data_IF_413429904953
#
_entry.id   IF_413429904953
#
_cell.length_a   1.000
_cell.length_b   1.000
_cell.length_c   1.000
_cell.angle_alpha   90.00
_cell.angle_beta   90.00
_cell.angle_gamma   90.00
#
_symmetry.space_group_name_H-M   'P 1'
#
loop_
_entity.id
_entity.type
_entity.pdbx_description
1 polymer ?
#
# COMPACT_ATOMS: atom_id res chain seq x y z
N UNK A 1 -14.73 3.42 12.97
CA UNK A 1 -14.29 1.84 11.96
C UNK A 1 -14.40 0.54 12.81
N UNK A 2 -14.40 -0.67 11.98
CA UNK A 2 -14.03 -1.80 13.20
C UNK A 2 -13.10 -2.79 12.56
N UNK A 3 -11.88 -2.13 12.40
CA UNK A 3 -10.63 -2.63 11.75
C UNK A 3 -9.90 -4.00 12.36
N UNK A 4 -9.89 -5.16 11.61
CA UNK A 4 -8.66 -5.81 12.51
C UNK A 4 -7.30 -5.92 12.73
N UNK A 5 -7.02 -5.99 13.45
CA UNK A 5 -5.56 -5.81 14.09
C UNK A 5 -4.67 -7.22 13.85
N UNK A 6 -4.00 -6.73 12.76
CA UNK A 6 -3.37 -7.80 12.27
C UNK A 6 -2.37 -8.35 12.75
N UNK A 7 -2.28 -9.85 13.39
CA UNK A 7 -1.40 -10.28 14.00
C UNK A 7 0.43 -9.72 13.53
N UNK A 8 0.71 -9.66 12.11
CA UNK A 8 1.88 -8.93 11.72
C UNK A 8 2.23 -7.73 12.25
N UNK A 9 0.91 -6.56 12.66
CA UNK A 9 1.04 -6.03 13.23
C UNK A 9 1.69 -5.66 14.82
N UNK A 10 1.16 -6.73 15.13
CA UNK A 10 1.44 -6.69 16.70
C UNK A 10 3.09 -7.25 16.49
N UNK A 11 3.70 -8.17 15.99
CA UNK A 11 5.23 -8.31 15.30
C UNK A 11 5.80 -7.11 14.98
N UNK A 12 5.20 -6.37 14.54
CA UNK A 12 6.10 -4.98 14.13
C UNK A 12 5.88 -3.87 15.13
N UNK A 13 5.09 -3.98 15.94
CA UNK A 13 5.45 -2.76 16.84
C UNK A 13 6.70 -1.85 17.05
N UNK A 14 7.61 -3.07 16.51
CA UNK A 14 9.23 -1.51 17.60
C UNK A 14 9.61 -0.97 16.08
N UNK A 15 9.02 -1.39 14.63
CA UNK A 15 9.11 -0.82 13.54
C UNK A 15 7.75 0.19 13.42
N UNK A 16 6.85 0.16 14.18
CA UNK A 16 5.91 1.38 14.02
C UNK A 16 6.47 2.58 14.27
N UNK A 17 7.31 2.76 15.40
CA UNK A 17 8.38 4.12 15.15
C UNK A 17 8.79 4.41 14.08
N UNK A 18 8.88 3.67 13.18
CA UNK A 18 10.35 4.21 12.05
C UNK A 18 9.42 4.58 10.88
N UNK A 19 8.09 5.29 11.27
CA UNK A 19 7.46 5.41 10.10
C UNK A 19 6.47 4.54 8.95
N UNK A 20 7.38 3.94 8.47
CA UNK A 20 6.76 2.51 7.57
C UNK A 20 7.72 1.21 7.44
N UNK A 21 7.34 0.68 7.25
CA UNK A 21 7.49 -0.66 7.21
C UNK A 21 7.03 -1.92 7.15
N UNK A 22 7.86 -3.05 6.34
CA UNK A 22 7.47 -4.25 5.83
C UNK A 22 6.64 -4.60 6.42
N UNK A 23 5.05 -5.19 6.15
CA UNK A 23 4.16 -5.44 7.19
C UNK A 23 4.63 -7.16 6.84
N UNK A 24 4.42 -7.51 5.64
CA UNK A 24 4.45 -8.70 5.16
C UNK A 24 4.81 -8.83 3.68
N UNK A 25 5.28 -10.18 3.04
CA UNK A 25 5.67 -9.76 1.65
C UNK A 25 5.73 -11.53 1.44
N UNK A 26 5.53 -11.59 -0.11
CA UNK A 26 5.64 -13.20 -0.70
C UNK A 26 7.00 -14.07 -0.56
N UNK A 27 7.99 -12.71 -0.93
CA UNK A 27 9.27 -13.12 -1.14
C UNK A 27 10.34 -12.01 -1.33
N UNK A 28 11.55 -11.83 -0.99
CA UNK A 28 12.66 -11.17 -0.90
C UNK A 28 12.84 -9.99 -2.35
N UNK A 29 11.62 -10.52 -3.23
CA UNK A 29 12.34 -10.01 -4.56
C UNK A 29 11.09 -9.54 -5.05
N UNK A 30 10.21 -8.88 -4.48
CA UNK A 30 8.61 -8.98 -4.66
C UNK A 30 8.74 -8.09 -6.10
N UNK A 31 7.71 -8.28 -7.20
CA UNK A 31 7.28 -7.78 -8.11
C UNK A 31 6.62 -6.58 -8.24
N UNK A 32 5.86 -6.45 -7.25
CA UNK A 32 5.36 -5.19 -6.67
C UNK A 32 5.04 -5.09 -5.30
N UNK A 33 5.16 -3.08 -4.88
CA UNK A 33 4.96 -2.99 -3.24
C UNK A 33 3.92 -2.47 -3.46
N UNK A 34 2.97 -2.94 -2.58
CA UNK A 34 1.75 -1.71 -1.78
C UNK A 34 2.02 -0.88 -0.82
N UNK A 35 2.14 0.55 -0.57
CA UNK A 35 2.30 1.39 0.19
C UNK A 35 0.82 1.97 0.78
N UNK A 36 0.47 1.08 1.95
CA UNK A 36 -0.89 1.55 2.34
C UNK A 36 -0.84 2.11 3.91
N UNK A 37 -1.54 2.84 4.19
CA UNK A 37 -2.12 3.53 5.42
C UNK A 37 -3.34 3.05 6.26
N UNK A 38 -3.62 2.97 7.23
CA UNK A 38 -5.25 2.91 8.11
C UNK A 38 -5.44 1.83 7.76
N UNK A 39 -6.91 2.04 7.47
CA UNK A 39 -7.53 0.99 6.90
C UNK A 39 -7.34 0.29 5.15
N UNK A 40 -7.22 1.55 4.76
CA UNK A 40 -6.69 0.02 3.35
C UNK A 40 -5.46 -0.74 3.21
N UNK A 41 -4.85 -0.93 4.56
CA UNK A 41 -3.76 -1.85 4.50
C UNK A 41 -4.75 -3.03 4.70
N UNK A 42 -5.80 -3.24 5.32
CA UNK A 42 -6.79 -4.60 4.93
C UNK A 42 -7.17 -4.56 3.46
N UNK A 43 -7.60 -3.97 2.63
CA UNK A 43 -7.45 -3.68 1.40
C UNK A 43 -6.49 -4.20 0.76
N UNK A 44 -4.54 -3.47 0.92
CA UNK A 44 -3.96 -4.23 0.54
C UNK A 44 -3.47 -5.74 0.84
N UNK A 45 -3.95 -6.34 1.94
CA UNK A 45 -3.49 -7.63 2.26
C UNK A 45 -5.06 -8.52 1.23
N UNK A 46 -6.02 -7.98 1.47
CA UNK A 46 -6.65 -8.32 -0.03
C UNK A 46 -6.34 -9.20 -1.13
N UNK A 47 -5.92 -7.52 -1.63
CA UNK A 47 -5.53 -7.18 -2.82
C UNK A 47 -4.18 -8.54 -2.79
N UNK A 48 -3.12 -8.58 -2.21
CA UNK A 48 -2.26 -9.40 -2.35
C UNK A 48 -2.76 -11.09 -2.41
N UNK A 49 -3.37 -10.86 -1.54
CA UNK A 49 -3.95 -12.67 -1.14
C UNK A 49 -4.31 -13.04 -2.99
N UNK A 50 -5.21 -12.46 -3.87
CA UNK A 50 -5.87 -12.48 -4.89
C UNK A 50 -4.44 -12.46 -5.98
N UNK A 51 -3.80 -11.71 -5.97
CA UNK A 51 -2.44 -11.64 -6.85
C UNK A 51 -1.31 -12.30 -6.76
N UNK A 52 -1.56 -13.49 -5.24
CA UNK A 52 -0.27 -14.34 -5.00
C UNK A 52 -1.21 -15.51 -5.64
N UNK A 53 -2.28 -16.03 -6.33
CA UNK A 53 -3.06 -16.69 -6.73
C UNK A 53 -2.83 -16.46 -8.06
N UNK A 54 -2.33 -15.51 -8.61
CA UNK A 54 -2.05 -15.50 -10.50
C UNK A 54 -0.46 -15.65 -10.35
N UNK A 55 0.40 -15.50 -9.30
CA UNK A 55 1.93 -16.27 -9.20
C UNK A 55 2.60 -14.56 -8.85
N UNK A 56 1.97 -13.84 -8.62
CA UNK A 56 2.54 -12.71 -8.43
C UNK A 56 3.13 -12.19 -6.90
N UNK A 57 4.53 -12.01 -6.87
CA UNK A 57 4.70 -11.72 -5.61
C UNK A 57 4.85 -10.43 -5.53
N UNK A 58 4.18 -10.24 -3.63
CA UNK A 58 3.79 -8.70 -3.37
C UNK A 58 4.60 -8.60 -2.02
N UNK A 59 5.13 -7.35 -1.85
CA UNK A 59 5.06 -6.68 -0.32
C UNK A 59 4.05 -5.96 -0.11
N UNK A 60 3.62 -5.69 1.01
CA UNK A 60 3.03 -4.57 1.67
C UNK A 60 4.12 -4.21 2.97
N UNK A 61 3.38 -2.73 2.28
CA UNK A 61 4.61 -1.51 2.77
C UNK A 61 3.15 -0.93 4.10
N UNK A 62 3.29 -1.32 5.49
CA UNK A 62 2.14 -0.18 6.35
C UNK A 62 3.14 1.71 6.83
N UNK A 63 2.59 2.61 6.01
CA UNK A 63 3.43 3.62 6.25
C UNK A 63 2.52 4.85 7.09
N UNK A 64 2.19 4.42 8.46
CA UNK A 64 1.70 5.24 9.60
C UNK A 64 2.43 6.73 9.14
N UNK A 65 3.23 7.26 9.34
CA UNK A 65 3.64 8.32 9.16
C UNK A 65 4.97 8.73 8.55
N UNK A 66 4.74 9.11 7.35
CA UNK A 66 5.77 10.01 5.78
C UNK A 66 7.01 10.78 6.82
N UNK A 67 6.62 11.58 7.81
CA UNK A 67 7.75 12.02 8.73
C UNK A 67 8.36 11.52 9.62
N UNK A 68 8.42 10.12 10.24
CA UNK A 68 8.84 9.44 11.20
C UNK A 68 9.77 8.74 9.77
N UNK A 69 9.20 7.93 9.11
CA UNK A 69 9.82 7.51 7.80
C UNK A 69 11.02 8.08 7.33
N UNK A 70 10.99 9.61 6.94
CA UNK A 70 11.92 10.68 5.91
C UNK A 70 12.75 10.91 7.16
N UNK A 71 12.73 10.75 8.33
CA UNK A 71 14.10 10.66 9.33
C UNK A 71 15.09 9.83 9.37
N UNK A 72 14.75 8.54 8.62
CA UNK A 72 15.07 7.21 8.75
C UNK A 72 16.20 7.30 7.86
N UNK A 73 17.94 6.36 8.10
CA UNK A 73 18.36 6.36 7.36
C UNK A 73 18.25 5.94 6.01
N UNK A 74 19.17 6.42 5.22
CA UNK A 74 18.81 5.77 3.44
C UNK A 74 19.21 4.17 3.74
N UNK A 75 19.82 3.27 3.84
CA UNK A 75 19.47 2.08 4.23
C UNK A 75 18.75 1.23 5.34
N UNK A 76 17.90 1.99 5.75
CA UNK A 76 16.48 1.83 6.17
C UNK A 76 15.51 1.78 4.89
N UNK A 77 15.29 3.18 4.36
CA UNK A 77 14.23 2.93 3.76
C UNK A 77 14.89 2.41 2.35
N UNK A 78 15.90 2.21 1.98
CA UNK A 78 16.30 1.28 0.78
C UNK A 78 15.36 -0.55 1.11
N UNK A 79 15.63 -1.14 2.43
CA UNK A 79 15.08 -2.14 3.05
C UNK A 79 13.91 -1.80 2.78
N UNK A 80 12.97 -1.19 3.22
CA UNK A 80 11.65 -1.09 3.08
C UNK A 80 11.20 -0.51 1.32
N UNK A 81 12.06 -0.02 1.09
CA UNK A 81 10.99 0.51 -0.38
C UNK A 81 12.45 0.32 -1.36
N UNK A 82 12.36 -0.82 -1.84
CA UNK A 82 14.26 -1.00 -2.90
C UNK A 82 13.77 -0.70 -3.95
N UNK A 83 15.09 0.60 -4.02
CA UNK A 83 14.91 1.26 -5.62
C UNK A 83 15.30 0.34 -6.68
N UNK A 84 15.47 -0.74 -6.77
CA UNK A 84 15.31 -1.64 -7.42
C UNK A 84 14.11 -2.51 -7.76
N UNK A 85 13.33 -1.93 -6.93
CA UNK A 85 11.40 -2.27 -7.24
C UNK A 85 10.93 -1.23 -7.50
N UNK A 86 11.07 -0.75 -8.61
CA UNK A 86 10.03 0.97 -8.90
C UNK A 86 8.17 0.37 -9.41
N UNK A 87 7.77 -0.87 -9.51
CA UNK A 87 6.61 -1.09 -9.62
C UNK A 87 5.88 -0.93 -8.23
N UNK A 88 5.09 0.22 -7.80
CA UNK A 88 5.02 0.06 -6.82
C UNK A 88 3.34 1.35 -6.51
N UNK A 89 2.68 0.72 -6.14
CA UNK A 89 1.12 1.03 -5.82
C UNK A 89 1.02 1.67 -4.18
N UNK A 90 0.42 2.99 -4.48
CA UNK A 90 -0.26 3.52 -2.92
C UNK A 90 -1.83 3.15 -2.77
N UNK A 91 -2.01 2.91 -1.89
CA UNK A 91 -3.32 2.83 -1.18
C UNK A 91 -3.86 3.85 -0.43
N UNK A 92 -4.65 4.80 -0.55
CA UNK A 92 -4.84 5.68 0.64
C UNK A 92 -6.28 6.03 0.21
N UNK A 93 -7.61 6.14 1.41
CA UNK A 93 -8.71 6.91 0.88
C UNK A 93 -8.32 8.69 1.07
N UNK A 94 -7.78 9.02 0.53
CA UNK A 94 -7.09 10.53 0.35
C UNK A 94 -6.77 11.08 -0.50
N UNK A 95 -6.20 12.25 -1.01
CA UNK A 95 -5.85 12.91 -1.79
C UNK A 95 -4.57 12.50 -1.99
N UNK A 96 -4.15 11.90 -3.58
CA UNK A 96 -2.75 11.99 -4.37
C UNK A 96 -1.53 12.94 -3.72
N UNK A 97 -1.88 13.95 -3.48
CA UNK A 97 -0.84 15.02 -3.48
C UNK A 97 0.33 14.27 -2.45
N UNK A 98 1.45 13.98 -3.02
CA UNK A 98 2.56 13.58 -2.03
C UNK A 98 2.66 12.31 -2.20
N UNK A 99 2.00 11.39 -2.45
CA UNK A 99 2.05 10.13 -3.04
C UNK A 99 3.13 9.73 -4.10
N UNK A 100 3.17 10.25 -5.08
CA UNK A 100 4.21 10.49 -6.23
C UNK A 100 6.09 10.14 -5.54
N UNK A 101 6.16 11.01 -4.24
CA UNK A 101 7.59 10.71 -3.81
C UNK A 101 7.62 9.35 -3.60
N UNK A 102 6.45 8.51 -3.09
CA UNK A 102 6.96 6.73 -2.80
C UNK A 102 7.08 6.01 -3.97
N UNK A 103 6.29 6.09 -5.07
CA UNK A 103 5.23 5.32 -6.13
C UNK A 103 6.30 5.84 -7.10
N UNK A 104 7.28 7.26 -7.34
CA UNK A 104 7.94 6.99 -8.37
C UNK A 104 6.95 7.22 -9.61
N UNK A 105 8.02 7.34 -11.01
CA UNK A 105 7.23 7.17 -12.83
C UNK A 105 6.33 6.00 -12.56
N UNK A 106 7.47 4.72 -12.56
CA UNK A 106 6.76 3.73 -12.97
C UNK A 106 5.08 2.88 -11.79
N UNK A 107 5.27 3.72 -11.19
CA UNK A 107 4.05 3.64 -10.05
C UNK A 107 2.96 4.24 -10.34
N UNK A 108 1.90 3.58 -9.15
CA UNK A 108 0.30 4.46 -9.38
C UNK A 108 -0.11 4.44 -8.05
N UNK A 109 -1.23 5.40 -8.17
CA UNK A 109 -1.33 6.52 -6.55
C UNK A 109 -3.21 6.00 -6.96
N UNK A 110 -3.78 5.31 -5.92
CA UNK A 110 -4.99 4.79 -5.64
C UNK A 110 -5.49 5.99 -4.57
N UNK A 111 -6.26 7.00 -5.08
CA UNK A 111 -6.42 8.10 -4.39
C UNK A 111 -8.20 8.67 -4.98
N UNK A 112 -8.59 9.52 -3.69
CA UNK A 112 -9.51 10.10 -3.87
C UNK A 112 -9.11 11.98 -4.81
N UNK A 113 -9.71 11.83 -5.86
CA UNK A 113 -9.25 13.78 -5.88
C UNK A 113 -10.54 14.60 -6.38
N UNK A 114 -11.75 14.23 -5.29
CA UNK A 114 -13.12 14.91 -5.09
C UNK A 114 -13.28 14.49 -4.12
N UNK A 115 -14.11 16.03 -3.20
CA UNK A 115 -15.09 15.43 -1.80
C UNK A 115 -15.51 14.10 -1.81
N UNK A 116 -15.72 14.12 -0.97
CA UNK A 116 -17.13 12.74 -0.26
C UNK A 116 -18.21 12.38 -1.12
N UNK A 117 -18.55 11.52 -0.87
CA UNK A 117 -20.02 11.06 -1.11
C UNK A 117 -20.60 10.84 0.38
N UNK A 118 -22.24 11.02 0.44
CA UNK A 118 -22.86 10.16 1.05
C UNK A 118 -23.18 9.17 0.65
N UNK A 119 -23.17 8.02 2.04
CA UNK A 119 -23.45 6.63 1.93
C UNK A 119 -23.22 5.83 2.54
N UNK A 120 -22.95 4.65 3.09
CA UNK A 120 -22.25 4.07 3.93
C UNK A 120 -20.84 3.79 3.88
N UNK A 121 -19.90 3.14 4.53
CA UNK A 121 -18.73 3.31 4.48
C UNK A 121 -18.41 2.64 3.10
N UNK A 122 -19.37 1.21 2.76
CA UNK A 122 -19.27 -0.24 2.34
C UNK A 122 -19.11 0.87 0.67
N UNK A 123 -20.54 1.31 0.43
CA UNK A 123 -20.68 2.03 -0.51
C UNK A 123 -20.25 3.34 -1.45
N UNK A 124 -19.22 3.85 -0.08
CA UNK A 124 -18.72 5.33 -0.50
C UNK A 124 -16.86 4.58 -0.90
N UNK A 125 -16.34 3.47 -0.41
CA UNK A 125 -15.05 2.44 -0.34
C UNK A 125 -14.98 1.86 -2.48
N UNK A 126 -16.41 1.43 -2.56
CA UNK A 126 -16.52 0.54 -3.93
C UNK A 126 -17.05 2.17 -4.88
N UNK A 127 -17.78 3.32 -4.61
CA UNK A 127 -18.20 4.09 -5.44
C UNK A 127 -16.50 4.96 -6.08
N UNK A 128 -15.40 4.82 -4.96
CA UNK A 128 -14.34 5.43 -5.13
C UNK A 128 -13.51 4.17 -5.69
N UNK A 129 -13.66 3.17 -5.88
CA UNK A 129 -12.68 2.28 -6.64
C UNK A 129 -12.11 1.46 -5.35
N UNK A 130 -11.78 1.79 -4.21
CA UNK A 130 -11.44 0.91 -2.92
C UNK A 130 -11.99 -0.51 -2.92
N UNK A 131 -11.75 -1.18 -3.71
CA UNK A 131 -12.13 -2.98 -4.07
C UNK A 131 -10.75 -3.03 -4.26
N UNK A 132 -10.94 -4.26 -3.87
CA UNK A 132 -10.05 -5.52 -4.07
C UNK A 132 -9.78 -5.68 -5.28
N UNK A 133 -11.02 -6.43 -6.29
CA UNK A 133 -11.00 -6.45 -7.86
C UNK A 133 -10.17 -5.36 -8.72
N UNK A 134 -10.87 -4.43 -8.03
CA UNK A 134 -10.31 -2.79 -8.67
C UNK A 134 -8.57 -2.57 -8.34
N UNK A 135 -8.20 -2.90 -7.32
CA UNK A 135 -6.54 -2.60 -6.65
C UNK A 135 -5.60 -4.09 -7.52
N UNK A 136 -6.63 -5.29 -7.88
CA UNK A 136 -5.20 -6.49 -8.61
C UNK A 136 -5.49 -5.68 -10.18
N UNK A 137 -6.60 -5.35 -10.55
CA UNK A 137 -6.59 -4.78 -11.95
C UNK A 137 -5.35 -3.45 -12.52
N UNK A 138 -6.09 -2.55 -11.59
CA UNK A 138 -4.56 -1.15 -11.43
C UNK A 138 -3.45 -2.10 -11.34
N UNK A 139 -2.74 -2.78 -10.40
CA UNK A 139 -1.62 -3.72 -10.17
C UNK A 139 -1.61 -4.35 -11.63
N UNK A 140 -1.91 -4.96 -12.09
CA UNK A 140 -1.80 -5.83 -13.04
C UNK A 140 -1.53 -4.47 -14.32
N UNK A 141 -1.91 -3.58 -14.43
CA UNK A 141 -1.55 -2.32 -15.67
C UNK A 141 -0.14 -2.12 -15.33
N UNK A 142 0.13 -2.09 -13.78
CA UNK A 142 0.65 -1.30 -13.70
C UNK A 142 2.72 -2.09 -13.92
N UNK A 143 2.36 -3.85 -13.67
CA UNK A 143 3.46 -5.05 -13.99
C UNK A 143 3.35 -5.00 -15.30
N UNK A 144 2.50 -4.51 -16.57
CA UNK A 144 2.78 -4.67 -17.63
C UNK A 144 2.52 -3.33 -18.60
N UNK A 145 3.34 -2.09 -18.14
CA UNK A 145 3.49 -0.95 -18.62
C UNK A 145 5.27 -0.99 -18.52
#
# INVERSE_FOLDING_TARGET
>A
QNLPVFNETKANIENLSKGAYVLTQTNENPDVIFIATGSEVSLAASAKAKLEEDQVSVRIVAMPSWELFDHQSNEYKESVLPSSITKRVSLEMGVSLGWERYVGQEGKVISIETFGASGTGAEVMNLFGFTTENVVQITKNVLNS
#
